data_IF_779358201534
#
_entry.id   IF_779358201534
#
_cell.length_a   1.000
_cell.length_b   1.000
_cell.length_c   1.000
_cell.angle_alpha   90.00
_cell.angle_beta   90.00
_cell.angle_gamma   90.00
#
_symmetry.space_group_name_H-M   'P 1'
#
loop_
_entity.id
_entity.type
_entity.pdbx_description
1 polymer ?
#
# COMPACT_ATOMS: atom_id res chain seq x y z
N UNK A 1 18.03 -8.90 4.69
CA UNK A 1 18.59 -8.21 3.52
C UNK A 1 17.70 -7.16 3.33
N UNK A 2 17.87 -5.92 3.69
CA UNK A 2 16.92 -4.57 3.96
C UNK A 2 17.01 -4.49 2.53
N UNK A 3 15.83 -4.28 1.84
CA UNK A 3 15.70 -3.04 0.67
C UNK A 3 15.11 -2.08 0.68
N UNK A 4 16.50 -0.84 0.74
CA UNK A 4 15.94 0.17 1.10
C UNK A 4 15.60 0.86 -0.39
N UNK A 5 14.90 1.42 -0.32
CA UNK A 5 14.16 2.39 -2.02
C UNK A 5 14.30 3.28 -1.41
N UNK A 6 15.23 4.09 -2.18
CA UNK A 6 15.71 5.56 -2.75
C UNK A 6 14.72 6.01 -3.42
N UNK A 7 13.81 6.86 -3.03
CA UNK A 7 12.55 7.62 -3.63
C UNK A 7 13.82 9.13 -4.12
N UNK A 8 14.08 8.61 -5.79
CA UNK A 8 14.00 10.27 -6.34
C UNK A 8 13.23 10.19 -6.60
N UNK A 9 12.94 11.81 -5.75
CA UNK A 9 11.65 13.02 -6.21
C UNK A 9 12.68 13.44 -7.47
N UNK A 10 11.56 13.20 -8.50
CA UNK A 10 11.83 14.28 -9.98
C UNK A 10 10.94 14.96 -9.75
N UNK A 11 11.14 16.41 -9.74
CA UNK A 11 10.61 17.39 -9.29
C UNK A 11 10.53 18.11 -11.14
N UNK A 12 9.34 18.46 -11.44
CA UNK A 12 8.91 18.56 -12.15
C UNK A 12 8.43 19.80 -12.69
N UNK A 13 8.96 20.78 -13.30
CA UNK A 13 9.25 22.24 -13.51
C UNK A 13 7.80 22.57 -13.93
N UNK A 14 6.94 23.48 -13.29
CA UNK A 14 5.55 24.16 -13.95
C UNK A 14 6.23 25.13 -14.94
N UNK A 15 6.35 25.24 -16.45
CA UNK A 15 6.76 26.18 -17.11
C UNK A 15 5.58 27.11 -17.23
N UNK A 16 5.82 28.28 -16.26
CA UNK A 16 4.77 29.13 -16.59
C UNK A 16 5.05 30.18 -18.30
N UNK A 17 4.27 30.03 -18.94
CA UNK A 17 4.82 30.35 -20.17
C UNK A 17 3.77 31.36 -20.11
N UNK A 18 4.33 32.76 -20.68
CA UNK A 18 3.81 34.26 -20.31
C UNK A 18 2.77 34.63 -21.79
N UNK A 19 1.53 35.00 -21.03
CA UNK A 19 0.49 35.91 -21.82
C UNK A 19 1.19 37.71 -21.97
N UNK A 20 1.67 37.65 -23.22
CA UNK A 20 2.71 38.70 -23.38
C UNK A 20 1.46 39.67 -24.32
N UNK A 21 0.93 40.97 -23.40
CA UNK A 21 -0.42 41.32 -24.39
C UNK A 21 0.74 42.23 -25.14
N UNK A 22 0.92 42.55 -26.29
CA UNK A 22 0.89 43.80 -27.30
C UNK A 22 0.37 44.75 -27.38
N UNK A 23 0.43 45.68 -26.95
CA UNK A 23 0.19 46.82 -27.11
C UNK A 23 0.55 47.69 -28.05
N UNK A 24 0.05 47.83 -29.40
CA UNK A 24 0.07 48.59 -30.71
C UNK A 24 -0.09 50.20 -30.91
N UNK A 25 0.67 51.09 -30.88
CA UNK A 25 0.06 52.16 -31.30
C UNK A 25 0.31 52.52 -32.39
N UNK A 26 -1.01 52.85 -32.63
CA UNK A 26 -1.73 53.41 -34.37
C UNK A 26 -1.17 55.18 -34.29
N UNK A 27 -0.11 55.59 -34.72
CA UNK A 27 0.25 56.64 -35.30
C UNK A 27 -1.08 57.59 -36.31
N UNK A 28 -1.61 58.55 -35.87
CA UNK A 28 -1.89 59.26 -36.90
C UNK A 28 -1.41 60.24 -36.99
N UNK A 29 -0.84 60.24 -38.41
CA UNK A 29 -0.20 61.14 -38.98
C UNK A 29 -1.02 62.86 -39.23
N UNK A 30 -0.55 63.81 -39.32
CA UNK A 30 -1.22 64.82 -39.75
C UNK A 30 -2.05 65.55 -41.15
N UNK A 31 -2.54 66.52 -40.94
CA UNK A 31 -2.33 67.50 -42.10
C UNK A 31 -2.88 68.57 -41.74
N UNK A 32 -2.24 69.65 -41.98
CA UNK A 32 -2.36 71.45 -41.25
C UNK A 32 -3.29 71.60 -42.63
N UNK A 33 -4.05 72.77 -42.70
CA UNK A 33 -4.65 73.72 -43.80
C UNK A 33 -5.26 74.70 -42.72
N UNK A 34 -4.05 75.61 -43.28
CA UNK A 34 -4.66 77.41 -43.52
C UNK A 34 -6.06 77.91 -43.82
N UNK A 35 -6.20 79.07 -43.49
CA UNK A 35 -6.67 79.51 -44.10
C UNK A 35 -7.51 80.81 -43.71
N UNK A 36 -7.50 81.80 -43.71
CA UNK A 36 -8.57 83.03 -43.77
C UNK A 36 -9.62 83.61 -42.48
N UNK A 37 -9.10 84.63 -41.74
CA UNK A 37 -9.04 85.69 -42.34
C UNK A 37 -10.33 86.62 -42.13
N UNK A 38 -10.64 87.36 -40.60
CA UNK A 38 -11.00 88.78 -41.32
C UNK A 38 -12.98 88.45 -40.88
N UNK A 39 -13.34 89.68 -40.17
CA UNK A 39 -14.32 90.38 -40.33
C UNK A 39 -15.42 89.79 -39.79
N UNK A 40 -16.02 90.34 -38.41
CA UNK A 40 -16.76 91.75 -38.13
C UNK A 40 -17.64 91.69 -37.03
N UNK A 41 -17.26 92.81 -35.98
CA UNK A 41 -18.02 93.79 -34.99
C UNK A 41 -19.28 93.96 -35.53
N UNK A 42 -20.77 93.02 -34.79
CA UNK A 42 -21.06 94.34 -34.34
C UNK A 42 -21.93 93.22 -33.06
N UNK A 43 -22.13 93.62 -32.08
CA UNK A 43 -23.25 93.90 -31.31
C UNK A 43 -24.50 93.40 -31.35
N UNK A 44 -24.78 92.82 -29.94
CA UNK A 44 -25.83 92.27 -29.33
C UNK A 44 -26.00 91.82 -28.12
N UNK A 45 -26.53 93.02 -27.34
CA UNK A 45 -27.11 92.57 -25.89
C UNK A 45 -28.14 91.59 -25.90
N UNK A 46 -27.19 90.23 -25.11
CA UNK A 46 -28.03 89.01 -25.22
C UNK A 46 -28.22 88.84 -23.68
N UNK A 47 -29.27 88.72 -23.49
CA UNK A 47 -29.49 88.40 -22.16
C UNK A 47 -28.57 87.23 -20.95
N UNK A 48 -29.02 87.44 -20.03
CA UNK A 48 -27.92 86.64 -18.93
C UNK A 48 -28.32 85.34 -19.01
N UNK A 49 -27.99 83.97 -19.55
CA UNK A 49 -29.13 82.61 -19.15
C UNK A 49 -29.07 82.46 -17.97
N UNK A 50 -30.05 82.62 -17.18
CA UNK A 50 -30.02 82.19 -15.63
C UNK A 50 -30.02 81.09 -15.95
N UNK A 51 -28.67 80.61 -15.64
CA UNK A 51 -27.69 79.14 -14.70
C UNK A 51 -29.01 78.91 -13.82
N UNK A 52 -30.38 78.23 -14.42
CA UNK A 52 -30.51 77.12 -12.96
C UNK A 52 -29.86 76.36 -12.44
N UNK A 53 -29.41 76.25 -11.66
CA UNK A 53 -27.84 75.18 -10.69
C UNK A 53 -29.09 74.04 -10.93
N UNK A 54 -28.97 73.34 -11.72
CA UNK A 54 -29.23 72.23 -12.49
C UNK A 54 -28.78 71.10 -11.08
N UNK A 55 -29.71 70.43 -10.46
CA UNK A 55 -29.46 69.66 -9.32
C UNK A 55 -28.43 68.50 -9.54
N UNK A 56 -27.58 68.41 -9.14
CA UNK A 56 -26.63 67.49 -9.06
C UNK A 56 -26.61 66.14 -9.14
N UNK A 57 -26.79 65.82 -11.26
CA UNK A 57 -26.95 64.20 -11.13
C UNK A 57 -26.25 63.39 -10.08
N UNK A 58 -26.61 62.67 -9.01
CA UNK A 58 -25.51 61.56 -8.83
C UNK A 58 -25.89 60.43 -9.29
N UNK A 59 -25.00 59.63 -9.34
CA UNK A 59 -24.81 58.32 -10.07
C UNK A 59 -24.71 57.54 -8.65
N UNK A 60 -25.59 56.50 -8.40
CA UNK A 60 -26.19 55.60 -7.20
C UNK A 60 -25.78 54.08 -7.83
N UNK A 61 -25.30 53.84 -6.73
CA UNK A 61 -25.35 52.07 -7.41
C UNK A 61 -25.38 51.62 -6.06
N UNK A 62 -26.61 50.80 -6.59
CA UNK A 62 -27.56 50.08 -5.29
C UNK A 62 -26.45 48.38 -5.30
N UNK A 63 -26.43 48.72 -3.99
CA UNK A 63 -25.59 47.12 -3.46
C UNK A 63 -26.79 46.67 -2.54
N UNK A 64 -26.75 45.78 -3.58
CA UNK A 64 -26.99 44.49 -3.11
C UNK A 64 -26.67 43.00 -2.37
N UNK A 65 -27.02 42.91 -1.00
CA UNK A 65 -26.44 41.87 -0.28
C UNK A 65 -26.54 40.72 -1.14
N UNK A 66 -25.47 39.96 -1.44
CA UNK A 66 -24.95 38.84 -2.20
C UNK A 66 -24.06 37.85 -1.16
N UNK A 67 -24.94 36.59 -0.84
CA UNK A 67 -24.20 35.49 -0.12
C UNK A 67 -22.87 35.44 -0.68
N UNK A 68 -21.91 35.35 -0.68
CA UNK A 68 -20.67 34.73 -0.81
C UNK A 68 -20.65 33.78 0.14
N UNK A 69 -20.01 32.51 -0.43
CA UNK A 69 -19.94 31.54 0.61
C UNK A 69 -18.18 32.14 0.91
N UNK A 70 -18.00 31.56 1.97
CA UNK A 70 -16.35 31.50 2.59
C UNK A 70 -16.03 29.87 2.64
N UNK A 71 -15.25 30.04 2.05
CA UNK A 71 -14.29 29.01 1.38
C UNK A 71 -13.22 29.39 2.33
N UNK A 72 -12.51 28.25 2.93
CA UNK A 72 -11.59 28.01 4.02
C UNK A 72 -10.92 26.56 3.24
N UNK A 73 -9.67 26.81 2.99
CA UNK A 73 -8.90 25.87 2.63
C UNK A 73 -8.44 25.28 3.78
N UNK A 74 -7.96 24.39 4.45
CA UNK A 74 -7.88 23.78 5.51
C UNK A 74 -6.33 23.13 5.09
N UNK A 75 -5.34 22.92 5.25
CA UNK A 75 -4.30 21.83 4.64
C UNK A 75 -4.68 20.61 5.99
N UNK A 76 -5.02 19.52 5.11
CA UNK A 76 -5.28 18.14 5.47
C UNK A 76 -4.03 17.33 5.40
N UNK A 77 -3.83 15.53 6.54
CA UNK A 77 -3.35 15.03 5.54
C UNK A 77 -4.00 13.79 6.03
N UNK A 78 -3.76 12.68 4.95
CA UNK A 78 -4.48 11.43 4.91
C UNK A 78 -3.67 10.55 5.50
N UNK A 79 -4.16 9.93 6.36
CA UNK A 79 -3.12 8.42 7.39
C UNK A 79 -4.01 8.05 7.06
N UNK A 80 -3.27 6.16 6.78
CA UNK A 80 -3.77 5.24 6.69
C UNK A 80 -4.79 4.50 7.92
N UNK A 81 -5.62 4.20 8.21
CA UNK A 81 -6.31 3.46 9.62
C UNK A 81 -5.43 2.32 9.66
N UNK A 82 -5.07 1.59 8.51
CA UNK A 82 -4.33 0.05 9.21
C UNK A 82 -3.20 0.48 8.28
N UNK A 83 -1.91 0.21 8.56
CA UNK A 83 -0.63 -0.30 8.03
C UNK A 83 0.03 -1.83 8.35
N UNK A 84 0.27 -2.42 7.15
CA UNK A 84 0.74 -4.04 7.27
C UNK A 84 1.56 -3.60 6.90
N UNK A 85 3.36 -3.84 7.90
CA UNK A 85 4.48 -4.69 6.92
C UNK A 85 4.37 -5.61 6.99
N UNK A 86 4.88 -5.87 5.07
CA UNK A 86 5.16 -7.23 4.88
C UNK A 86 6.41 -7.56 4.80
N UNK A 87 6.64 -8.85 5.72
CA UNK A 87 8.48 -9.32 5.94
C UNK A 87 8.28 -10.89 5.81
N UNK A 88 9.05 -11.14 4.69
CA UNK A 88 9.68 -12.79 4.22
C UNK A 88 9.82 -13.57 5.80
N UNK A 89 9.18 -14.53 6.06
CA UNK A 89 9.76 -15.27 7.83
C UNK A 89 10.76 -16.57 7.07
N UNK A 90 11.07 -17.08 5.63
CA UNK A 90 12.09 -17.69 5.59
C UNK A 90 12.90 -16.68 4.00
N UNK A 91 14.09 -17.41 4.11
CA UNK A 91 15.06 -17.14 3.04
C UNK A 91 15.32 -17.89 1.78
N UNK A 92 15.16 -16.95 0.99
CA UNK A 92 15.62 -17.53 -0.35
C UNK A 92 15.08 -16.30 -1.53
N UNK A 93 15.01 -16.78 -2.85
CA UNK A 93 15.10 -16.95 -4.04
C UNK A 93 13.70 -15.87 -4.65
N UNK A 94 13.17 -15.13 -4.88
CA UNK A 94 11.60 -14.92 -5.21
C UNK A 94 11.55 -15.29 -6.51
N UNK A 95 10.87 -16.77 -6.88
CA UNK A 95 10.42 -16.69 -7.92
C UNK A 95 9.31 -15.69 -8.89
N UNK A 96 8.69 -14.99 -8.02
CA UNK A 96 6.90 -14.71 -8.63
C UNK A 96 6.61 -13.68 -8.23
N UNK A 97 6.14 -12.74 -8.74
CA UNK A 97 5.68 -11.34 -8.15
C UNK A 97 4.18 -11.52 -8.85
N UNK A 98 3.14 -11.42 -7.97
CA UNK A 98 1.81 -11.77 -8.62
C UNK A 98 1.19 -10.36 -8.38
N UNK A 99 1.42 -9.33 -7.75
CA UNK A 99 0.62 -8.15 -7.44
C UNK A 99 0.89 -7.09 -8.30
N UNK A 100 0.72 -5.84 -8.53
CA UNK A 100 0.79 -4.33 -9.26
C UNK A 100 1.17 -3.54 -8.14
N UNK A 101 2.17 -2.88 -8.54
CA UNK A 101 2.74 -1.92 -7.69
C UNK A 101 1.72 -1.02 -7.48
N UNK A 102 1.54 -0.43 -6.69
CA UNK A 102 0.28 0.58 -6.21
C UNK A 102 -1.05 0.27 -6.67
N UNK A 103 -1.07 -1.19 -6.77
CA UNK A 103 -2.30 -2.02 -7.03
C UNK A 103 -3.15 -1.95 -5.63
N UNK A 104 -4.65 -2.53 -5.59
CA UNK A 104 -5.12 -2.91 -4.09
C UNK A 104 -5.00 -4.32 -4.36
N UNK A 105 -4.81 -4.95 -3.19
CA UNK A 105 -4.91 -6.24 -3.19
C UNK A 105 -5.81 -6.61 -2.01
N UNK A 106 -6.51 -8.01 -2.00
CA UNK A 106 -7.17 -8.57 -0.74
C UNK A 106 -6.37 -9.53 0.09
N UNK A 107 -7.35 -9.38 1.49
CA UNK A 107 -6.22 -9.77 2.39
C UNK A 107 -6.11 -11.73 1.73
N UNK A 108 -5.09 -12.06 2.38
CA UNK A 108 -5.09 -13.83 2.15
C UNK A 108 -4.41 -13.81 0.54
N UNK A 109 -4.05 -12.83 -0.15
CA UNK A 109 -3.36 -12.47 -1.53
C UNK A 109 -2.30 -12.87 -1.43
N UNK A 110 -1.92 -13.58 -2.39
CA UNK A 110 -0.44 -14.53 -2.21
C UNK A 110 0.15 -12.81 -2.95
N UNK A 111 0.94 -12.53 -2.67
CA UNK A 111 1.51 -11.11 -2.99
C UNK A 111 3.23 -12.03 -3.62
N UNK A 112 4.23 -12.38 -3.15
CA UNK A 112 5.94 -12.90 -3.69
C UNK A 112 5.70 -14.94 -3.27
N UNK A 113 5.88 -15.52 -4.13
CA UNK A 113 6.67 -16.79 -4.28
C UNK A 113 7.62 -17.15 -3.92
N UNK A 114 8.30 -17.40 -2.95
CA UNK A 114 9.96 -17.61 -2.57
C UNK A 114 10.03 -19.38 -3.07
N UNK A 115 11.26 -19.35 -3.42
CA UNK A 115 11.63 -20.67 -4.20
C UNK A 115 11.02 -22.06 -3.09
N UNK A 116 10.32 -22.62 -3.06
CA UNK A 116 9.55 -23.76 -2.32
C UNK A 116 10.51 -24.96 -2.17
N UNK A 117 11.59 -25.45 -3.36
CA UNK A 117 12.31 -26.51 -3.27
C UNK A 117 13.02 -27.07 -2.39
N UNK A 118 14.08 -26.32 -1.38
CA UNK A 118 14.73 -26.46 -0.70
C UNK A 118 13.72 -27.40 0.58
N UNK A 119 12.74 -26.18 0.66
CA UNK A 119 11.63 -26.20 1.89
C UNK A 119 11.00 -27.79 1.89
N UNK A 120 10.48 -27.76 0.59
CA UNK A 120 9.82 -29.25 0.19
C UNK A 120 10.45 -30.49 0.76
N UNK A 121 12.00 -30.45 -0.39
CA UNK A 121 12.83 -31.34 0.56
C UNK A 121 13.24 -31.47 1.67
N UNK A 122 13.39 -30.80 2.60
CA UNK A 122 13.20 -30.68 4.27
C UNK A 122 11.86 -31.04 4.80
N UNK A 123 10.58 -30.86 4.44
CA UNK A 123 9.53 -31.69 4.59
C UNK A 123 9.30 -33.20 4.24
N UNK A 124 9.31 -33.88 2.79
CA UNK A 124 10.07 -34.43 2.49
C UNK A 124 10.55 -35.61 3.31
N UNK A 125 12.10 -35.26 3.77
CA UNK A 125 12.83 -35.70 4.55
C UNK A 125 12.52 -35.61 5.87
N UNK A 126 11.75 -34.88 6.67
CA UNK A 126 10.93 -35.44 8.02
C UNK A 126 9.79 -35.98 8.04
N UNK A 127 9.63 -36.57 6.80
CA UNK A 127 8.07 -36.93 6.57
C UNK A 127 8.56 -38.66 6.63
N UNK A 128 9.65 -38.66 6.06
CA UNK A 128 10.17 -39.99 5.49
C UNK A 128 10.75 -40.27 6.91
N UNK A 129 11.42 -39.50 8.16
CA UNK A 129 11.99 -39.90 9.46
C UNK A 129 10.54 -40.02 10.20
N UNK A 130 9.41 -39.56 9.94
CA UNK A 130 8.52 -39.94 10.53
C UNK A 130 7.62 -41.21 10.18
N UNK A 131 8.08 -41.56 9.27
CA UNK A 131 7.48 -42.54 8.73
C UNK A 131 8.02 -44.43 9.23
N UNK A 132 9.55 -43.72 9.12
CA UNK A 132 10.86 -44.66 10.01
C UNK A 132 10.27 -44.76 11.71
N UNK A 133 10.52 -43.99 12.40
CA UNK A 133 9.71 -43.78 13.58
C UNK A 133 8.65 -44.26 14.21
N UNK A 134 7.59 -44.16 13.05
CA UNK A 134 6.01 -44.78 12.93
C UNK A 134 6.29 -46.31 12.74
N UNK A 135 7.15 -46.82 11.86
CA UNK A 135 7.45 -48.45 11.77
C UNK A 135 8.11 -48.79 13.23
N UNK A 136 9.05 -48.16 13.64
CA UNK A 136 9.64 -48.56 14.89
C UNK A 136 8.68 -48.62 16.27
N UNK A 137 7.66 -47.44 16.35
CA UNK A 137 6.55 -47.68 17.08
C UNK A 137 5.77 -48.60 16.81
N UNK A 138 5.55 -49.17 16.18
CA UNK A 138 4.37 -50.25 15.07
C UNK A 138 5.19 -51.72 15.83
N UNK A 139 6.39 -52.03 15.58
CA UNK A 139 7.66 -52.96 15.86
C UNK A 139 7.25 -53.23 17.59
N UNK A 140 8.14 -52.30 18.16
CA UNK A 140 8.02 -52.42 19.60
C UNK A 140 6.58 -52.32 20.00
N UNK A 141 5.60 -52.02 19.86
CA UNK A 141 4.17 -51.85 20.58
C UNK A 141 4.13 -53.96 20.52
N UNK A 142 3.95 -54.16 19.40
CA UNK A 142 3.84 -55.88 19.01
C UNK A 142 4.52 -56.66 19.99
N UNK A 143 5.52 -56.26 20.19
CA UNK A 143 6.86 -57.02 21.03
C UNK A 143 6.20 -56.85 22.12
N UNK A 144 5.77 -55.61 22.94
CA UNK A 144 5.02 -55.46 24.50
C UNK A 144 3.80 -56.40 24.24
N UNK A 145 2.80 -55.75 22.90
CA UNK A 145 1.53 -56.56 23.46
C UNK A 145 1.92 -57.70 22.65
N UNK A 146 2.94 -59.21 22.71
CA UNK A 146 3.12 -60.28 23.08
C UNK A 146 3.47 -60.72 24.09
N UNK A 147 4.31 -59.54 24.59
CA UNK A 147 4.89 -60.00 25.71
C UNK A 147 4.02 -60.13 27.24
N UNK A 148 2.77 -59.16 26.52
CA UNK A 148 2.13 -59.00 27.91
C UNK A 148 1.08 -60.47 28.26
N UNK A 149 0.78 -61.52 27.37
CA UNK A 149 0.15 -62.34 27.97
C UNK A 149 1.30 -63.68 28.23
N UNK A 150 2.46 -63.52 27.48
CA UNK A 150 3.47 -64.27 28.21
C UNK A 150 3.91 -64.09 29.35
N UNK A 151 4.07 -62.76 30.33
CA UNK A 151 4.60 -62.55 31.67
C UNK A 151 2.83 -63.43 32.44
N UNK A 152 1.63 -62.93 32.06
CA UNK A 152 0.75 -63.35 33.13
C UNK A 152 1.09 -65.00 32.97
N UNK A 153 1.37 -65.86 32.19
CA UNK A 153 1.72 -67.41 31.99
C UNK A 153 3.43 -67.54 32.56
N UNK A 154 3.84 -66.71 32.93
CA UNK A 154 5.19 -66.86 33.34
C UNK A 154 6.50 -67.57 32.23
N UNK A 155 5.86 -67.10 31.54
CA UNK A 155 6.65 -67.53 30.22
C UNK A 155 7.98 -66.80 29.57
N UNK A 156 7.98 -65.47 29.92
CA UNK A 156 8.78 -64.67 30.10
C UNK A 156 9.26 -63.69 31.48
N UNK A 157 10.32 -63.36 31.83
CA UNK A 157 10.42 -62.39 32.93
C UNK A 157 9.67 -61.31 33.09
N UNK A 158 9.77 -60.53 34.46
CA UNK A 158 8.89 -59.59 34.41
C UNK A 158 9.82 -58.43 34.10
N UNK A 159 10.79 -58.79 34.08
CA UNK A 159 12.18 -57.40 33.28
C UNK A 159 12.00 -56.87 32.00
N UNK A 160 12.02 -58.18 31.33
CA UNK A 160 12.15 -58.69 29.56
C UNK A 160 10.30 -57.76 29.13
N UNK A 161 9.50 -57.96 29.92
CA UNK A 161 8.38 -57.24 29.73
C UNK A 161 8.38 -55.82 29.95
N UNK A 162 9.14 -55.36 30.92
CA UNK A 162 8.93 -54.12 31.69
C UNK A 162 9.75 -53.30 30.78
N UNK A 163 11.12 -53.99 29.94
CA UNK A 163 12.08 -53.61 28.87
C UNK A 163 11.38 -53.21 27.33
N UNK A 164 10.13 -54.64 27.00
CA UNK A 164 9.50 -53.96 25.87
C UNK A 164 8.42 -53.08 26.36
N UNK A 165 8.07 -52.74 27.46
CA UNK A 165 7.04 -51.42 27.48
C UNK A 165 7.43 -50.34 27.50
N UNK A 166 9.16 -50.25 28.11
CA UNK A 166 9.68 -48.59 28.25
C UNK A 166 10.36 -48.70 26.65
N UNK A 167 10.37 -49.62 25.77
CA UNK A 167 10.86 -49.56 24.24
C UNK A 167 9.73 -48.73 23.41
N UNK A 168 8.64 -49.66 23.64
CA UNK A 168 7.16 -49.01 23.46
C UNK A 168 6.81 -47.79 23.32
N UNK A 169 7.68 -47.14 24.97
CA UNK A 169 7.25 -45.86 25.62
C UNK A 169 8.10 -44.45 24.75
N UNK A 170 9.13 -45.43 24.27
CA UNK A 170 10.29 -44.82 23.90
C UNK A 170 10.15 -44.09 22.64
N UNK A 171 9.81 -45.55 21.64
CA UNK A 171 9.50 -45.27 20.31
C UNK A 171 7.99 -44.66 20.35
N UNK A 172 6.80 -44.54 20.83
CA UNK A 172 6.21 -43.08 21.18
C UNK A 172 6.46 -42.08 21.20
N UNK A 173 7.73 -41.90 22.37
CA UNK A 173 8.06 -40.77 22.29
C UNK A 173 9.09 -40.33 21.27
N UNK A 174 9.59 -41.18 20.72
CA UNK A 174 10.16 -40.42 19.25
C UNK A 174 9.63 -40.51 17.68
N UNK A 175 8.26 -40.66 17.56
CA UNK A 175 7.41 -40.77 16.35
C UNK A 175 6.31 -39.21 17.04
N UNK A 176 6.42 -38.64 18.38
CA UNK A 176 6.06 -37.43 18.99
C UNK A 176 7.25 -36.16 18.36
N UNK A 177 8.04 -36.49 18.40
CA UNK A 177 9.61 -35.68 18.10
C UNK A 177 9.82 -35.85 16.70
N UNK A 178 9.43 -36.72 16.02
CA UNK A 178 9.32 -37.13 14.36
C UNK A 178 8.03 -35.81 13.70
N UNK A 179 7.39 -36.72 14.33
CA UNK A 179 6.16 -34.93 14.17
C UNK A 179 6.31 -33.94 14.43
N UNK A 180 6.85 -33.27 15.57
CA UNK A 180 6.83 -32.03 15.32
C UNK A 180 8.01 -31.33 14.77
N UNK A 181 9.13 -32.17 14.11
CA UNK A 181 9.79 -31.86 13.50
C UNK A 181 9.37 -31.55 11.92
N UNK A 182 8.42 -32.81 11.68
CA UNK A 182 7.63 -32.46 10.15
C UNK A 182 6.76 -31.57 10.22
N UNK A 183 5.93 -31.27 11.30
CA UNK A 183 5.07 -29.93 11.40
C UNK A 183 6.02 -28.47 11.05
N UNK A 184 7.23 -28.24 11.64
CA UNK A 184 8.20 -27.39 11.61
C UNK A 184 8.33 -27.08 9.85
N UNK A 185 8.94 -28.33 8.96
CA UNK A 185 9.36 -28.07 8.09
C UNK A 185 7.79 -27.70 7.28
N UNK A 186 6.45 -28.55 7.53
CA UNK A 186 5.42 -27.94 6.80
C UNK A 186 5.13 -26.20 7.03
N UNK A 187 5.35 -25.89 7.76
CA UNK A 187 5.08 -24.14 9.01
C UNK A 187 6.11 -23.74 7.77
N UNK A 188 7.66 -23.89 7.57
CA UNK A 188 8.50 -23.32 7.01
C UNK A 188 8.09 -23.06 5.24
N UNK A 189 7.97 -24.63 5.06
CA UNK A 189 7.14 -24.67 3.31
C UNK A 189 6.41 -23.69 3.16
N UNK A 190 5.22 -23.54 4.48
CA UNK A 190 3.91 -22.22 3.77
C UNK A 190 4.11 -20.74 3.91
N UNK A 191 5.24 -20.97 4.44
CA UNK A 191 6.17 -19.61 4.60
C UNK A 191 7.12 -18.83 3.37
N UNK A 192 7.46 -19.91 2.11
CA UNK A 192 7.15 -19.81 0.86
C UNK A 192 6.60 -18.79 0.05
N UNK A 193 5.16 -18.91 0.52
CA UNK A 193 4.11 -17.97 -0.30
C UNK A 193 3.32 -17.15 0.96
N UNK A 194 4.19 -16.33 0.29
CA UNK A 194 4.20 -14.61 0.97
C UNK A 194 2.66 -13.89 0.80
N UNK A 195 1.74 -13.84 1.54
CA UNK A 195 0.52 -13.43 1.76
C UNK A 195 -0.28 -12.05 2.40
N UNK A 196 -0.76 -11.29 1.65
CA UNK A 196 -1.30 -10.08 2.31
C UNK A 196 -2.09 -10.52 3.80
N UNK A 197 -1.77 -9.69 4.66
CA UNK A 197 -2.57 -10.10 6.01
C UNK A 197 -3.87 -9.39 6.25
N UNK A 198 -3.77 -8.18 5.15
CA UNK A 198 -4.99 -7.27 5.04
C UNK A 198 -5.55 -6.64 4.05
N UNK A 199 -6.39 -6.37 3.59
CA UNK A 199 -7.00 -5.77 2.28
C UNK A 199 -6.65 -4.52 2.08
N UNK A 200 -5.79 -3.88 1.01
CA UNK A 200 -5.76 -2.20 1.10
C UNK A 200 -4.77 -1.95 -0.35
N UNK A 201 -3.96 -1.06 -0.18
CA UNK A 201 -3.36 -0.84 -1.42
C UNK A 201 -1.77 -1.20 -0.87
N UNK A 202 -1.19 -1.87 -1.91
CA UNK A 202 0.04 -1.86 -1.80
C UNK A 202 1.19 -0.88 -2.55
N UNK A 203 2.46 -0.83 -1.18
CA UNK A 203 3.22 0.38 -2.12
C UNK A 203 4.94 0.19 -2.61
#
# INVERSE_FOLDING_TARGET
MVIAVTLLRSLGAVNFAGVSMRFSPKRVSGLAFSGGVLALLLAGCGEKPQMNPGMPQVSVITVQPQRTPIVSELPGRVDAVRDAQIRSRVTGIVQKITFEQGGDVKENQLLFKIDPAPYKAAYDQATAQLKQAQANLFSAKLLADRYAPLVKANAVSKQEYDNAVAAYRQAEATVAAAKATQDNASINLGYTDVVSPITGRIG
#
